data_IF_767345878277
#
_entry.id   IF_767345878277
#
_cell.length_a   1.000
_cell.length_b   1.000
_cell.length_c   1.000
_cell.angle_alpha   90.00
_cell.angle_beta   90.00
_cell.angle_gamma   90.00
#
_symmetry.space_group_name_H-M   'P 1'
#
loop_
_entity.id
_entity.type
_entity.pdbx_description
1 polymer ?
#
# COMPACT_ATOMS: atom_id res chain seq x y z
N UNK A 1 -8.79 -11.64 -12.05
CA UNK A 1 -7.55 -12.76 -12.29
C UNK A 1 -7.93 -13.99 -12.87
N UNK A 2 -8.29 -14.67 -13.64
CA UNK A 2 -8.53 -15.91 -13.99
C UNK A 2 -7.16 -16.50 -14.19
N UNK A 3 -7.07 -17.34 -12.93
CA UNK A 3 -5.70 -17.87 -12.86
C UNK A 3 -6.06 -19.65 -13.35
N UNK A 4 -5.47 -19.56 -14.20
CA UNK A 4 -5.75 -20.50 -15.37
C UNK A 4 -4.84 -21.57 -14.51
N UNK A 5 -5.91 -22.62 -13.77
CA UNK A 5 -5.46 -23.60 -13.08
C UNK A 5 -5.65 -24.71 -14.21
N UNK A 6 -3.82 -24.84 -14.30
CA UNK A 6 -3.62 -25.96 -15.37
C UNK A 6 -4.64 -27.40 -15.04
N UNK A 7 -5.60 -27.87 -15.31
CA UNK A 7 -5.82 -29.03 -15.47
C UNK A 7 -5.64 -30.19 -16.82
N UNK A 8 -3.84 -30.34 -16.72
CA UNK A 8 -3.36 -30.88 -17.11
C UNK A 8 -2.83 -32.02 -16.31
N UNK A 9 -2.64 -33.72 -17.51
CA UNK A 9 -2.78 -34.96 -16.06
C UNK A 9 -1.28 -35.22 -15.79
N UNK A 10 -0.56 -33.84 -15.33
CA UNK A 10 0.62 -33.93 -14.83
C UNK A 10 0.47 -34.44 -13.29
N UNK A 11 1.71 -34.95 -12.57
CA UNK A 11 2.04 -35.58 -11.58
C UNK A 11 1.52 -34.04 -10.08
N UNK A 12 0.93 -34.21 -9.25
CA UNK A 12 0.58 -33.17 -8.90
C UNK A 12 1.34 -32.58 -8.18
N UNK A 13 1.59 -31.10 -9.02
CA UNK A 13 2.34 -30.42 -7.96
C UNK A 13 2.41 -30.14 -6.33
N UNK A 14 2.73 -31.22 -5.73
CA UNK A 14 3.09 -30.91 -4.53
C UNK A 14 4.31 -29.77 -3.51
N UNK A 15 4.69 -28.94 -4.43
CA UNK A 15 5.24 -28.11 -3.37
C UNK A 15 5.08 -26.94 -4.26
N UNK A 16 4.23 -26.07 -4.69
CA UNK A 16 4.35 -24.42 -5.17
C UNK A 16 3.91 -23.87 -3.92
N UNK A 17 4.26 -23.42 -2.89
CA UNK A 17 3.93 -22.70 -2.04
C UNK A 17 4.33 -21.21 -2.90
N UNK A 18 3.35 -20.89 -3.77
CA UNK A 18 3.74 -19.80 -4.66
C UNK A 18 3.93 -18.68 -3.81
N UNK A 19 5.63 -18.55 -4.11
CA UNK A 19 6.16 -17.08 -3.47
C UNK A 19 5.29 -15.88 -3.30
N UNK A 20 4.12 -15.97 -2.74
CA UNK A 20 3.18 -14.86 -3.14
C UNK A 20 4.28 -13.39 -2.09
N UNK A 21 4.58 -13.96 -0.98
CA UNK A 21 5.41 -12.40 -0.85
C UNK A 21 6.12 -11.81 -1.79
N UNK A 22 7.24 -12.57 -2.34
CA UNK A 22 7.41 -12.24 -3.89
C UNK A 22 7.19 -11.57 -4.89
N UNK A 23 6.07 -12.31 -5.00
CA UNK A 23 4.80 -11.49 -6.26
C UNK A 23 4.35 -10.37 -5.31
N UNK A 24 4.32 -10.08 -4.51
CA UNK A 24 3.51 -9.57 -3.30
C UNK A 24 4.75 -7.82 -3.31
N UNK A 25 6.00 -8.44 -3.56
CA UNK A 25 6.66 -7.39 -3.33
C UNK A 25 7.31 -6.56 -4.96
N UNK A 26 6.97 -7.15 -5.67
CA UNK A 26 6.94 -7.21 -7.51
C UNK A 26 5.93 -5.96 -7.65
N UNK A 27 4.83 -6.54 -7.56
CA UNK A 27 3.61 -5.64 -7.37
C UNK A 27 3.39 -4.38 -6.69
N UNK A 28 4.19 -4.34 -5.67
CA UNK A 28 4.31 -3.43 -4.19
C UNK A 28 4.98 -1.95 -5.76
N UNK A 29 6.29 -2.54 -5.91
CA UNK A 29 7.29 -2.15 -6.91
C UNK A 29 6.76 -1.32 -8.06
N UNK A 30 5.74 -1.99 -9.18
CA UNK A 30 5.30 -1.61 -10.24
C UNK A 30 4.36 -0.68 -9.44
N UNK A 31 3.65 -1.03 -8.46
CA UNK A 31 2.63 0.51 -8.39
C UNK A 31 3.53 1.83 -7.97
N UNK A 32 4.70 1.65 -6.93
CA UNK A 32 5.21 2.55 -6.75
C UNK A 32 5.89 3.36 -8.41
N UNK A 33 5.67 2.76 -9.47
CA UNK A 33 6.26 3.38 -11.07
C UNK A 33 5.55 4.27 -11.05
N UNK A 34 4.19 3.87 -10.81
CA UNK A 34 2.79 4.35 -11.79
C UNK A 34 2.48 5.72 -11.31
N UNK A 35 2.05 6.57 -12.08
CA UNK A 35 0.94 7.71 -11.55
C UNK A 35 0.22 7.85 -11.24
N UNK A 36 0.05 7.95 -10.32
CA UNK A 36 -1.09 7.85 -9.00
C UNK A 36 -1.18 9.37 -8.77
N UNK A 37 -1.27 10.90 -9.90
CA UNK A 37 -0.98 12.12 -9.03
C UNK A 37 -3.10 12.51 -8.91
N UNK A 38 -3.42 11.36 -9.30
CA UNK A 38 -5.20 11.82 -9.87
C UNK A 38 -5.69 10.84 -8.33
N UNK A 39 -5.42 10.47 -7.21
CA UNK A 39 -5.50 10.34 -6.57
C UNK A 39 -5.07 11.42 -5.22
N UNK A 40 -3.94 12.57 -5.44
CA UNK A 40 -3.47 13.31 -4.51
C UNK A 40 -4.05 14.60 -4.71
N UNK A 41 -3.96 14.94 -3.80
CA UNK A 41 -4.83 16.34 -3.15
C UNK A 41 -3.74 17.00 -2.06
N UNK A 42 -3.39 18.14 -2.19
CA UNK A 42 -3.05 18.95 -1.57
C UNK A 42 -4.20 19.55 -0.46
N UNK A 43 -3.73 19.80 0.75
CA UNK A 43 -4.38 20.40 2.32
C UNK A 43 -4.35 21.97 1.73
N UNK A 44 -3.28 22.99 1.35
CA UNK A 44 -3.42 23.84 1.10
C UNK A 44 -4.53 24.16 -1.06
N UNK A 45 -5.36 24.54 -0.34
CA UNK A 45 -6.82 24.74 -1.49
C UNK A 45 -5.70 25.87 -2.51
N UNK A 46 -6.04 25.27 -4.09
CA UNK A 46 -5.24 26.50 -5.23
C UNK A 46 -3.90 25.76 -5.45
N UNK A 47 -2.52 24.79 -4.61
CA UNK A 47 -1.62 24.56 -4.73
C UNK A 47 -1.78 23.11 -5.10
N UNK A 48 -1.10 22.62 -6.17
CA UNK A 48 -0.72 21.09 -6.47
C UNK A 48 -0.29 20.31 -5.62
N UNK A 49 -0.59 19.31 -5.72
CA UNK A 49 0.55 17.86 -4.81
C UNK A 49 2.18 17.66 -4.95
N UNK A 50 2.27 18.08 -3.51
CA UNK A 50 3.85 17.25 -3.41
C UNK A 50 4.28 16.33 -4.54
N UNK A 51 5.45 16.63 -4.69
CA UNK A 51 5.97 15.30 -5.81
C UNK A 51 6.05 14.18 -4.12
N UNK A 52 5.62 12.93 -4.74
CA UNK A 52 6.01 11.76 -4.28
C UNK A 52 6.96 11.48 -4.03
N UNK A 53 7.79 11.17 -2.73
CA UNK A 53 9.45 10.57 -2.52
C UNK A 53 9.19 9.65 -2.57
N UNK A 54 8.10 8.67 -2.16
CA UNK A 54 8.40 7.34 -1.85
C UNK A 54 8.10 6.31 -3.22
N UNK A 55 8.14 6.95 -4.53
CA UNK A 55 8.35 6.57 -5.62
C UNK A 55 9.83 5.66 -6.11
N UNK A 56 9.80 5.02 -7.10
CA UNK A 56 10.70 4.31 -7.36
C UNK A 56 11.76 5.50 -7.85
N UNK A 57 13.20 5.56 -6.45
CA UNK A 57 14.21 6.44 -7.10
C UNK A 57 15.22 6.23 -7.97
N UNK A 58 14.57 5.03 -8.89
CA UNK A 58 15.76 4.98 -10.49
C UNK A 58 14.89 5.40 -11.57
N UNK A 59 13.86 5.84 -11.26
CA UNK A 59 13.13 6.80 -12.30
C UNK A 59 12.46 8.33 -12.13
N UNK A 60 13.13 8.81 -13.07
CA UNK A 60 12.81 10.51 -12.99
C UNK A 60 11.36 10.75 -13.56
N UNK A 61 10.53 10.07 -13.81
CA UNK A 61 9.01 10.09 -13.83
C UNK A 61 8.32 8.88 -14.42
N UNK A 62 6.95 8.51 -13.63
CA UNK A 62 6.41 7.49 -13.70
C UNK A 62 6.15 6.45 -15.38
N UNK A 63 6.08 5.52 -14.94
CA UNK A 63 6.31 4.53 -16.41
C UNK A 63 4.89 4.64 -17.10
N UNK A 64 3.69 4.77 -16.60
CA UNK A 64 2.24 4.70 -17.01
C UNK A 64 1.65 5.12 -15.61
N UNK A 65 0.25 5.98 -16.25
CA UNK A 65 -0.67 6.04 -15.19
C UNK A 65 -1.32 4.17 -14.62
N UNK A 66 -1.65 4.43 -13.48
CA UNK A 66 -2.20 3.16 -12.64
C UNK A 66 -3.77 2.81 -13.69
N UNK A 67 -3.69 1.50 -13.45
CA UNK A 67 -4.71 0.96 -14.19
C UNK A 67 -6.11 1.18 -13.62
N UNK A 68 -7.30 1.58 -13.97
CA UNK A 68 -8.28 1.87 -12.61
C UNK A 68 -8.43 0.59 -11.87
N UNK A 69 -8.62 -1.09 -12.71
CA UNK A 69 -8.75 -1.77 -11.53
C UNK A 69 -7.87 -1.60 -10.27
N UNK A 70 -6.84 -1.75 -10.71
CA UNK A 70 -5.91 -1.64 -9.70
C UNK A 70 -6.07 -0.42 -8.67
N UNK A 71 -6.22 0.56 -9.05
CA UNK A 71 -6.45 2.34 -8.57
C UNK A 71 -7.96 1.57 -7.96
N UNK A 72 -9.07 0.67 -8.07
CA UNK A 72 -10.28 0.50 -7.21
C UNK A 72 -9.74 -0.32 -6.58
N UNK A 73 -9.02 -1.39 -6.44
CA UNK A 73 -8.78 -2.24 -5.63
C UNK A 73 -8.04 -2.02 -4.31
N UNK A 74 -6.78 -1.30 -4.81
CA UNK A 74 -5.91 -0.45 -3.88
C UNK A 74 -6.59 0.76 -3.09
N UNK A 75 -7.25 1.89 -3.53
CA UNK A 75 -7.52 3.32 -3.12
C UNK A 75 -9.13 2.69 -2.53
N UNK A 76 -10.52 2.25 -3.02
CA UNK A 76 -11.81 2.05 -2.71
C UNK A 76 -11.81 1.01 -2.09
N UNK A 77 -11.72 -0.08 -2.21
CA UNK A 77 -11.46 -1.91 -1.44
C UNK A 77 -11.08 -1.06 -0.06
N UNK A 78 -11.89 -0.84 0.88
CA UNK A 78 -10.43 -1.09 2.20
C UNK A 78 -10.79 -2.84 3.39
N UNK A 79 -11.31 -3.61 2.56
CA UNK A 79 -10.91 -4.91 2.91
C UNK A 79 -9.52 -5.31 2.08
N UNK A 80 -9.01 -4.12 0.81
CA UNK A 80 -7.84 -4.60 0.81
C UNK A 80 -6.88 -4.33 1.82
N UNK A 81 -7.30 -2.87 2.58
CA UNK A 81 -5.94 -2.08 2.60
C UNK A 81 -5.65 -3.06 4.21
N UNK A 82 -7.13 -3.13 5.03
CA UNK A 82 -7.15 -4.18 6.45
C UNK A 82 -6.16 -5.41 6.15
N UNK A 83 -6.46 -6.09 4.77
CA UNK A 83 -5.46 -8.00 4.90
C UNK A 83 -4.42 -7.42 4.69
N UNK A 84 -3.63 -6.27 3.76
CA UNK A 84 -2.33 -6.01 3.98
C UNK A 84 -1.69 -5.62 5.29
N UNK A 85 -2.71 -4.65 6.27
CA UNK A 85 -1.94 -4.27 7.17
C UNK A 85 -1.95 -5.66 8.65
N UNK A 86 -3.03 -6.68 8.33
CA UNK A 86 -3.14 -8.16 8.96
C UNK A 86 -1.53 -9.15 8.46
N UNK A 87 -1.70 -9.01 7.20
CA UNK A 87 -1.28 -9.94 7.21
C UNK A 87 0.19 -9.80 6.49
N UNK A 88 1.17 -8.74 6.37
CA UNK A 88 2.13 -7.98 5.98
C UNK A 88 2.53 -6.55 6.71
N UNK A 89 1.87 -6.36 7.69
CA UNK A 89 2.85 -5.17 8.87
C UNK A 89 4.68 -5.40 8.76
N UNK A 90 4.87 -6.22 9.19
CA UNK A 90 5.99 -6.37 9.50
C UNK A 90 7.39 -6.19 8.21
N UNK A 91 6.58 -5.61 7.25
CA UNK A 91 7.24 -6.18 5.80
C UNK A 91 7.56 -4.68 5.33
N UNK A 92 9.02 -4.45 5.23
CA UNK A 92 9.67 -3.24 4.56
C UNK A 92 8.78 -2.59 2.93
N UNK A 93 8.52 -3.54 2.40
CA UNK A 93 7.60 -3.54 1.68
C UNK A 93 5.89 -3.08 1.45
N UNK A 94 5.59 -3.26 2.27
CA UNK A 94 4.04 -2.82 2.82
C UNK A 94 4.30 -1.43 3.61
N UNK A 95 5.46 -0.95 4.00
CA UNK A 95 5.45 0.20 4.56
C UNK A 95 5.40 0.91 3.33
N UNK A 96 6.94 0.99 2.20
CA UNK A 96 6.84 1.78 1.14
C UNK A 96 5.74 1.78 0.36
N UNK A 97 5.01 0.71 0.31
CA UNK A 97 3.68 0.68 -0.47
C UNK A 97 2.49 1.98 -0.13
N UNK A 98 2.33 1.61 1.72
CA UNK A 98 1.27 2.69 1.93
C UNK A 98 1.95 3.89 2.29
N UNK A 99 3.29 4.30 2.29
CA UNK A 99 3.89 5.37 2.22
C UNK A 99 3.62 6.25 0.90
N UNK A 100 4.08 5.54 -0.05
CA UNK A 100 4.11 6.28 -1.04
C UNK A 100 2.08 6.12 -1.53
N UNK A 101 1.24 5.27 -1.15
CA UNK A 101 -0.61 5.53 -1.38
C UNK A 101 -0.97 6.71 -0.60
N UNK A 102 -0.31 7.47 0.79
CA UNK A 102 -0.62 7.97 1.86
C UNK A 102 -0.20 9.60 1.51
N UNK A 103 0.66 9.66 0.66
CA UNK A 103 1.01 10.73 0.40
C UNK A 103 0.17 11.58 -0.77
N UNK A 104 0.07 12.77 -0.31
CA UNK A 104 -0.74 14.25 -0.49
C UNK A 104 -2.38 13.09 -0.88
N UNK A 105 -2.66 12.25 -0.50
CA UNK A 105 -3.87 11.46 -0.17
C UNK A 105 -4.43 11.26 1.10
N UNK A 106 -5.54 12.36 1.71
CA UNK A 106 -5.91 12.16 2.77
C UNK A 106 -7.10 11.39 2.82
N UNK A 107 -7.62 10.68 1.57
CA UNK A 107 -8.79 9.53 1.90
C UNK A 107 -8.01 7.89 2.24
N UNK A 108 -7.09 8.38 1.63
CA UNK A 108 -6.25 6.65 1.55
C UNK A 108 -5.49 6.86 3.19
N UNK A 109 -4.93 8.21 3.30
CA UNK A 109 -4.10 7.93 5.01
C UNK A 109 -5.16 7.45 5.87
N UNK A 110 -6.25 8.24 6.08
CA UNK A 110 -7.69 8.47 7.05
C UNK A 110 -7.76 6.97 6.92
N UNK A 111 -8.13 6.33 5.85
CA UNK A 111 -8.28 4.73 5.72
C UNK A 111 -7.55 3.65 6.25
N UNK A 112 -6.10 4.27 5.93
CA UNK A 112 -4.92 3.58 6.65
C UNK A 112 -5.07 3.77 8.18
N UNK A 113 -5.07 4.82 8.84
CA UNK A 113 -4.94 5.32 10.12
C UNK A 113 -6.07 4.59 10.80
N UNK A 114 -7.11 4.69 10.20
CA UNK A 114 -8.45 3.39 11.04
C UNK A 114 -7.94 2.44 11.59
N UNK A 115 -7.49 1.35 10.31
CA UNK A 115 -7.53 0.29 9.96
C UNK A 115 -6.10 -0.04 11.26
N UNK A 116 -5.35 0.87 11.57
CA UNK A 116 -3.66 0.75 12.22
C UNK A 116 -4.52 0.81 13.83
N UNK A 117 -5.27 1.78 14.00
CA UNK A 117 -5.91 2.34 15.71
C UNK A 117 -6.74 1.07 15.85
N UNK A 118 -7.60 0.24 14.75
CA UNK A 118 -8.25 -0.82 15.08
C UNK A 118 -7.60 -2.05 15.68
N UNK A 119 -6.69 -2.40 14.25
CA UNK A 119 -5.44 -3.09 15.34
C UNK A 119 -4.93 -2.92 16.53
N UNK A 120 -4.47 -1.71 17.06
CA UNK A 120 -3.83 -1.19 18.05
C UNK A 120 -4.91 -1.60 19.30
N UNK A 121 -6.49 -1.63 18.86
CA UNK A 121 -7.81 -1.60 19.90
C UNK A 121 -7.61 -3.18 19.91
N UNK A 122 -7.58 -4.04 19.10
CA UNK A 122 -8.12 -5.13 19.41
C UNK A 122 -6.86 -6.23 19.50
N UNK A 123 -5.49 -6.01 18.84
CA UNK A 123 -4.22 -6.95 19.23
C UNK A 123 -3.57 -7.58 19.94
N UNK A 124 -3.60 -8.41 20.44
CA UNK A 124 -3.07 -8.82 21.73
C UNK A 124 -1.89 -7.83 21.79
N UNK A 125 -0.62 -8.05 23.21
CA UNK A 125 -0.34 -6.99 23.49
C UNK A 125 1.24 -6.96 22.74
N UNK A 126 1.94 -8.56 22.85
CA UNK A 126 2.87 -8.62 22.04
C UNK A 126 3.13 -8.96 20.74
N UNK A 127 1.72 -8.23 19.99
CA UNK A 127 1.78 -8.42 18.75
C UNK A 127 1.37 -7.41 18.61
N UNK A 128 1.66 -6.07 18.81
CA UNK A 128 1.04 -4.31 18.74
C UNK A 128 2.81 -3.99 18.36
N UNK A 129 3.26 -4.16 18.52
CA UNK A 129 4.68 -3.34 17.69
C UNK A 129 4.74 -3.18 16.33
N UNK A 130 4.51 -4.46 15.45
CA UNK A 130 4.39 -3.93 13.97
C UNK A 130 3.34 -2.91 13.92
N UNK A 131 2.33 -3.20 14.40
CA UNK A 131 1.17 -2.01 14.07
C UNK A 131 1.74 -0.06 14.65
N UNK A 132 2.50 -0.24 15.76
CA UNK A 132 2.81 0.81 16.20
C UNK A 132 3.47 1.48 15.47
N UNK A 133 4.91 0.65 15.03
CA UNK A 133 5.86 0.54 14.04
C UNK A 133 5.24 1.54 12.94
N UNK A 134 4.54 1.20 11.99
CA UNK A 134 3.99 1.39 10.79
C UNK A 134 3.05 2.59 11.36
N UNK A 135 2.41 2.47 12.14
CA UNK A 135 1.37 3.93 12.68
C UNK A 135 2.28 5.10 12.76
N UNK A 136 3.30 5.08 13.41
CA UNK A 136 4.41 5.85 13.55
C UNK A 136 4.70 6.62 12.18
N UNK A 137 5.38 5.30 11.54
CA UNK A 137 5.81 5.45 10.07
C UNK A 137 4.54 6.33 9.16
N UNK A 138 3.19 6.33 9.38
CA UNK A 138 2.24 6.57 8.72
C UNK A 138 1.94 8.33 9.02
N UNK A 139 1.91 8.65 10.70
CA UNK A 139 1.71 9.85 11.03
C UNK A 139 3.72 10.70 10.62
N UNK A 140 4.38 10.04 10.41
CA UNK A 140 5.64 11.08 10.40
C UNK A 140 5.62 11.18 8.53
N UNK A 141 4.77 11.13 7.68
CA UNK A 141 5.09 11.75 6.43
C UNK A 141 4.72 12.84 6.66
N UNK A 142 5.80 13.73 6.12
CA UNK A 142 5.82 15.54 5.78
C UNK A 142 5.65 15.48 4.57
N UNK A 143 4.08 15.73 4.42
CA UNK A 143 3.21 15.86 3.31
C UNK A 143 2.75 17.34 3.89
N UNK A 144 1.72 18.15 2.66
CA UNK A 144 0.71 19.04 3.18
C UNK A 144 -0.16 18.57 4.08
N UNK A 145 -0.46 17.44 4.64
CA UNK A 145 -1.46 16.47 5.49
C UNK A 145 -0.72 16.41 6.86
N UNK A 146 0.11 16.44 7.02
CA UNK A 146 1.24 15.93 8.13
C UNK A 146 0.14 16.49 9.24
N UNK A 147 -0.03 17.38 9.86
CA UNK A 147 -0.64 18.50 10.71
C UNK A 147 -2.36 18.14 10.85
N UNK A 148 -2.64 17.56 9.92
CA UNK A 148 -4.63 16.98 9.52
C UNK A 148 -4.49 15.56 9.55
N UNK A 149 -3.43 14.37 9.75
CA UNK A 149 -3.31 13.45 10.33
C UNK A 149 -3.74 12.98 11.47
#
# INVERSE_FOLDING_TARGET
MLVSLDEGPGPPIKYQYAELGKLYSVVSQLIRCCNVSSRMQSSINGNPPLPNPFGDPNLSQPIMPIQQNVADILFVRTSYVKKIIEDCSNSEETVKLLRFCCWENPQFSSTVLSELLWQVAYSYTYELRPYLDLLLQILLIEDSWQTHR
#
